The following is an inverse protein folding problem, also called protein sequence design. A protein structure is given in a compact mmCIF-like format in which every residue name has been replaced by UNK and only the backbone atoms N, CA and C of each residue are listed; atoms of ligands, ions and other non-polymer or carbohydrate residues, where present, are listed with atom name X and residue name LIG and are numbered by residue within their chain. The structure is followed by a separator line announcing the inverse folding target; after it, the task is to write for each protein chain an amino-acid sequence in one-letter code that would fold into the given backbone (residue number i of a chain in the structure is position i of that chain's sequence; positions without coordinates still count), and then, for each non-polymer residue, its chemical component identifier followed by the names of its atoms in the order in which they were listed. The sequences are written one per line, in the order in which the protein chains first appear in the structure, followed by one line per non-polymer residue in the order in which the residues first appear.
data_IF_111289210513
#
_entry.id   IF_111289210513
#
_cell.length_a   1.000
_cell.length_b   1.000
_cell.length_c   1.000
_cell.angle_alpha   90.00
_cell.angle_beta   90.00
_cell.angle_gamma   90.00
#
_symmetry.space_group_name_H-M   'P 1'
#
loop_
_entity.id
_entity.type
_entity.pdbx_description
1 polymer ?
#
# COMPACT_ATOMS: atom_id res chain seq x y z
N UNK A 1 5.04 -11.60 -3.88
CA UNK A 1 5.53 -10.79 -2.73
C UNK A 1 6.31 -9.54 -3.47
N UNK A 2 6.32 -8.13 -2.46
CA UNK A 2 6.71 -6.88 -2.35
C UNK A 2 7.46 -7.04 -0.92
N UNK A 3 9.06 -7.25 -0.74
CA UNK A 3 9.78 -7.11 0.05
C UNK A 3 9.38 -6.19 0.70
N UNK A 4 9.56 -5.89 2.14
CA UNK A 4 9.37 -4.60 3.03
C UNK A 4 10.95 -4.11 2.75
N UNK A 5 11.65 -2.94 2.40
CA UNK A 5 12.48 -2.21 2.65
C UNK A 5 12.35 -1.70 3.83
N UNK A 6 13.89 -1.01 4.68
CA UNK A 6 13.87 -0.03 5.81
C UNK A 6 12.89 1.44 5.03
N UNK A 7 12.63 1.81 6.18
CA UNK A 7 11.80 3.52 6.28
C UNK A 7 12.97 4.51 5.61
N UNK A 8 12.60 4.86 5.08
CA UNK A 8 14.12 6.16 4.51
C UNK A 8 13.53 7.59 4.87
N UNK A 9 14.55 8.21 5.79
CA UNK A 9 14.64 9.26 6.40
C UNK A 9 14.22 10.30 5.93
N UNK A 10 13.45 10.91 6.43
CA UNK A 10 12.47 12.16 5.44
C UNK A 10 11.52 12.14 5.03
N UNK A 11 11.27 10.92 4.70
CA UNK A 11 10.19 10.81 3.92
C UNK A 11 8.83 10.57 4.76
N UNK A 12 7.37 10.63 4.45
CA UNK A 12 6.14 10.38 5.55
C UNK A 12 5.89 8.66 5.03
N UNK A 13 5.74 8.18 6.46
CA UNK A 13 5.43 7.05 6.50
C UNK A 13 3.62 7.21 6.52
N UNK A 14 2.79 6.53 5.22
CA UNK A 14 1.66 6.08 5.34
C UNK A 14 1.30 4.81 5.80
N UNK A 15 0.02 4.60 6.16
CA UNK A 15 -1.05 3.38 5.95
C UNK A 15 -1.70 3.20 4.98
N UNK A 16 -1.46 1.92 4.71
CA UNK A 16 -1.88 1.83 3.39
C UNK A 16 -2.48 0.18 3.42
N UNK A 17 -2.83 -0.05 1.54
CA UNK A 17 -3.13 -1.02 1.19
C UNK A 17 -2.55 -2.12 0.37
N UNK A 18 -1.44 -3.10 0.58
CA UNK A 18 -0.89 -3.90 -0.41
C UNK A 18 -2.02 -5.05 -1.06
N UNK A 19 -2.07 -5.31 -2.12
CA UNK A 19 -3.14 -6.57 -3.21
C UNK A 19 -1.89 -8.02 -2.37
N UNK A 20 -2.94 -8.59 -2.23
CA UNK A 20 -2.25 -9.69 -1.53
C UNK A 20 -1.73 -10.81 -3.37
N UNK A 21 -2.67 -10.62 -4.02
CA UNK A 21 -2.34 -11.18 -5.67
C UNK A 21 -1.76 -10.12 -6.47
N UNK A 22 -1.09 -8.83 -6.29
CA UNK A 22 -0.04 -8.60 -7.29
C UNK A 22 0.68 -7.47 -6.69
N UNK A 23 1.34 -6.76 -6.73
CA UNK A 23 2.48 -5.60 -6.68
C UNK A 23 1.68 -4.08 -6.40
N UNK A 24 0.40 -4.35 -6.05
CA UNK A 24 -0.38 -3.21 -6.32
C UNK A 24 -0.10 -2.36 -5.32
N UNK A 25 0.30 -1.45 -5.13
CA UNK A 25 -0.08 -0.69 -3.38
C UNK A 25 -0.47 0.66 -3.79
N UNK A 26 -1.54 1.03 -2.59
CA UNK A 26 -2.30 2.29 -2.44
C UNK A 26 -2.68 2.94 -1.18
N UNK A 27 -2.78 4.19 -0.62
CA UNK A 27 -3.19 4.61 0.64
C UNK A 27 -4.99 4.69 0.57
N UNK A 28 -5.21 4.28 -0.63
CA UNK A 28 -7.07 4.25 -0.78
C UNK A 28 -7.38 3.22 -0.93
N UNK A 29 -8.98 2.94 0.26
CA UNK A 29 -9.56 1.44 -0.06
C UNK A 29 -10.55 1.63 -1.34
N UNK A 30 -10.78 2.93 -1.86
CA UNK A 30 -11.21 3.33 -3.35
C UNK A 30 -10.38 2.48 -4.27
N UNK A 31 -9.22 3.46 -4.17
CA UNK A 31 -8.70 2.65 -5.63
C UNK A 31 -8.34 0.68 -5.27
N UNK A 32 -8.16 0.35 -4.43
CA UNK A 32 -7.72 -0.96 -4.07
C UNK A 32 -8.94 -1.71 -4.36
N UNK A 33 -10.42 -1.21 -4.24
CA UNK A 33 -11.52 -2.08 -4.69
C UNK A 33 -11.73 -2.02 -6.31
N UNK A 34 -11.61 -0.40 -6.68
CA UNK A 34 -11.59 -0.48 -8.16
C UNK A 34 -10.23 -1.46 -8.84
N UNK A 35 -9.24 -1.28 -8.98
CA UNK A 35 -8.21 -2.56 -9.14
C UNK A 35 -8.18 -3.68 -9.05
N UNK A 36 -8.92 -4.15 -8.11
CA UNK A 36 -9.38 -5.49 -7.79
C UNK A 36 -10.61 -6.21 -8.34
N UNK A 37 -11.37 -5.05 -9.22
CA UNK A 37 -12.60 -4.99 -9.90
C UNK A 37 -11.87 -5.52 -11.06
N UNK A 38 -11.03 -3.95 -11.38
CA UNK A 38 -10.28 -4.26 -13.19
C UNK A 38 -9.40 -5.12 -13.39
N UNK A 39 -8.69 -5.74 -12.59
CA UNK A 39 -7.29 -6.33 -12.64
C UNK A 39 -7.94 -7.77 -12.27
N UNK A 40 -8.23 -8.13 -11.05
CA UNK A 40 -8.32 -9.46 -10.68
C UNK A 40 -10.18 -10.01 -10.83
N UNK A 41 -10.91 -9.06 -11.36
CA UNK A 41 -12.42 -9.45 -12.02
C UNK A 41 -13.33 -9.61 -10.42
N UNK A 42 -13.01 -9.37 -9.32
CA UNK A 42 -13.16 -9.34 -8.07
C UNK A 42 -14.62 -8.31 -7.81
N UNK A 43 -15.41 -8.11 -8.04
CA UNK A 43 -16.67 -7.32 -8.01
C UNK A 43 -17.01 -7.02 -6.59
N UNK A 44 -16.58 -7.45 -5.21
CA UNK A 44 -16.87 -7.10 -4.10
C UNK A 44 -15.88 -7.20 -3.06
N UNK A 45 -14.82 -6.30 -2.81
CA UNK A 45 -14.40 -6.46 -1.38
C UNK A 45 -14.67 -6.26 -0.04
N UNK A 46 -15.84 -6.82 0.22
CA UNK A 46 -17.19 -6.66 1.20
C UNK A 46 -16.44 -7.86 1.98
N UNK A 47 -16.27 -6.95 3.44
CA UNK A 47 -15.60 -8.34 4.82
C UNK A 47 -14.70 -9.43 4.35
N UNK A 48 -14.28 -8.94 3.22
CA UNK A 48 -13.17 -10.86 2.56
C UNK A 48 -12.04 -10.33 3.10
N UNK A 49 -11.75 -11.20 4.23
CA UNK A 49 -10.49 -11.91 4.47
C UNK A 49 -9.21 -11.77 4.10
N UNK A 50 -8.23 -11.44 3.43
CA UNK A 50 -7.13 -11.86 2.81
C UNK A 50 -6.89 -11.62 1.40
N UNK A 51 -7.90 -10.11 0.47
CA UNK A 51 -7.57 -9.84 -0.79
C UNK A 51 -6.52 -8.83 -0.49
N UNK A 52 -6.13 -8.34 0.92
CA UNK A 52 -5.29 -7.34 0.77
C UNK A 52 -5.06 -7.22 2.25
N UNK A 53 -3.63 -7.14 2.31
CA UNK A 53 -2.49 -6.25 3.86
C UNK A 53 -2.67 -4.86 4.33
N UNK A 54 -2.68 -4.48 5.49
CA UNK A 54 -2.48 -3.50 6.06
C UNK A 54 -1.07 -3.51 6.21
N UNK A 55 -0.57 -2.81 5.34
CA UNK A 55 1.29 -2.55 5.64
C UNK A 55 1.25 -0.99 5.40
N UNK A 56 2.36 -0.21 6.18
CA UNK A 56 3.79 0.87 5.75
C UNK A 56 3.83 1.47 4.82
N UNK A 57 3.69 2.06 3.97
CA UNK A 57 4.22 2.73 2.48
C UNK A 57 4.92 4.02 2.64
N UNK A 58 5.60 4.21 1.55
CA UNK A 58 6.31 5.26 1.68
C UNK A 58 6.06 5.93 -0.19
N UNK A 59 6.82 6.98 -0.31
CA UNK A 59 6.62 7.75 -1.92
C UNK A 59 7.51 7.83 -2.31
N UNK A 60 8.09 8.20 -2.77
CA UNK A 60 9.08 9.43 -3.34
C UNK A 60 8.48 11.19 -3.90
N UNK A 61 7.02 10.94 -4.17
CA UNK A 61 6.48 11.82 -5.12
C UNK A 61 5.37 12.30 -4.20
N UNK A 62 5.37 13.69 -3.73
CA UNK A 62 4.45 14.20 -3.37
C UNK A 62 3.10 15.02 -4.43
N UNK A 63 3.45 15.18 -5.42
CA UNK A 63 3.11 15.82 -6.43
C UNK A 63 2.12 15.15 -7.47
N UNK A 64 0.47 15.60 -7.70
CA UNK A 64 -0.55 15.38 -8.91
C UNK A 64 -0.95 14.04 -9.15
N UNK A 65 -1.14 12.84 -8.25
CA UNK A 65 -2.81 12.01 -8.58
C UNK A 65 -2.28 10.98 -9.66
N UNK A 66 -1.50 11.11 -10.96
CA UNK A 66 -1.39 10.35 -12.06
C UNK A 66 -0.18 8.84 -11.80
N UNK A 67 0.82 9.30 -11.14
CA UNK A 67 1.94 8.53 -11.03
C UNK A 67 2.17 8.37 -9.89
N UNK A 68 1.79 8.58 -8.63
CA UNK A 68 2.41 7.89 -7.19
C UNK A 68 2.54 7.00 -7.30
N UNK A 69 4.40 6.30 -6.77
CA UNK A 69 4.40 4.76 -7.08
C UNK A 69 4.79 4.66 -5.59
N UNK A 70 4.28 4.14 -4.87
CA UNK A 70 5.02 3.50 -3.84
C UNK A 70 5.10 1.86 -3.14
N UNK A 71 6.07 2.22 -2.34
CA UNK A 71 6.70 1.10 -1.96
C UNK A 71 6.46 0.46 -0.28
N UNK A 72 6.55 -0.82 -0.21
CA UNK A 72 6.27 -1.26 1.10
C UNK A 72 7.42 -0.59 2.45
N UNK A 73 7.37 -0.57 3.27
CA UNK A 73 8.48 -0.25 4.28
C UNK A 73 8.13 -0.72 5.37
N UNK A 74 9.06 -1.13 6.21
CA UNK A 74 9.22 -1.54 8.01
C UNK A 74 9.53 -0.42 8.69
N UNK A 75 8.39 -0.15 9.06
CA UNK A 75 9.03 0.91 10.07
C UNK A 75 9.72 0.60 11.04
N UNK A 76 10.86 0.99 11.06
CA UNK A 76 11.70 0.78 12.09
C UNK A 76 11.71 1.16 13.42
N UNK A 77 10.76 0.10 14.10
CA UNK A 77 10.26 0.40 15.53
C UNK A 77 11.44 1.40 16.08
N UNK A 78 10.08 2.61 16.34
CA UNK A 78 11.04 3.80 17.05
C UNK A 78 11.56 3.29 18.66
N UNK A 79 12.43 3.23 18.49
CA UNK A 79 13.18 3.58 19.68
C UNK A 79 11.84 4.43 21.15
N UNK A 80 12.27 3.19 22.28
CA UNK A 80 11.28 3.46 23.16
C UNK A 80 11.73 4.82 24.03
N UNK A 81 10.90 5.21 24.68
CA UNK A 81 11.09 6.27 25.36
C UNK A 81 9.83 6.19 26.27
#
# INVERSE_FOLDING_TARGET
STSPIPAIKGLPIHAGFACTQCRFLTKSWKYLKVHHNQIHGVKEIGHRLGLWSSVQIQTFFTASRSAIHYFCVTASSRDGV
#
